data_IF_374268832471
#
_entry.id   IF_374268832471
#
_cell.length_a   1.000
_cell.length_b   1.000
_cell.length_c   1.000
_cell.angle_alpha   90.00
_cell.angle_beta   90.00
_cell.angle_gamma   90.00
#
_symmetry.space_group_name_H-M   'P 1'
#
loop_
_entity.id
_entity.type
_entity.pdbx_description
1 polymer ?
#
# COMPACT_ATOMS: atom_id res chain seq x y z
N UNK A 1 -59.57 -41.62 33.99
CA UNK A 1 -58.28 -40.86 34.74
C UNK A 1 -56.84 -41.24 33.25
N UNK A 2 -56.36 -39.95 33.13
CA UNK A 2 -55.29 -39.18 33.30
C UNK A 2 -54.31 -39.33 32.91
N UNK A 3 -53.18 -38.16 32.26
CA UNK A 3 -52.05 -38.13 31.94
C UNK A 3 -51.08 -39.07 31.04
N UNK A 4 -50.16 -38.68 29.81
CA UNK A 4 -50.00 -37.07 29.51
C UNK A 4 -49.44 -37.61 28.14
N UNK A 5 -49.44 -36.54 27.36
CA UNK A 5 -48.94 -36.32 26.29
C UNK A 5 -47.61 -34.82 26.52
N UNK A 6 -46.86 -35.56 26.35
CA UNK A 6 -45.47 -34.67 26.08
C UNK A 6 -45.29 -33.65 25.04
N UNK A 7 -44.84 -32.80 25.02
CA UNK A 7 -44.39 -31.70 24.22
C UNK A 7 -42.89 -32.25 23.73
N UNK A 8 -42.79 -31.54 22.27
CA UNK A 8 -40.94 -32.12 22.16
C UNK A 8 -41.23 -31.42 20.34
N UNK A 9 -40.75 -30.12 20.71
CA UNK A 9 -39.72 -29.07 19.45
C UNK A 9 -39.91 -29.61 17.94
N UNK A 10 -40.30 -29.08 17.17
CA UNK A 10 -39.88 -28.84 15.50
C UNK A 10 -38.16 -28.36 15.77
N UNK A 11 -37.29 -29.31 15.24
CA UNK A 11 -35.81 -29.11 14.88
C UNK A 11 -35.59 -28.08 13.82
N UNK A 12 -35.40 -26.95 14.09
CA UNK A 12 -34.99 -26.11 13.36
C UNK A 12 -33.29 -26.49 12.61
N UNK A 13 -33.46 -27.00 10.84
CA UNK A 13 -31.96 -27.40 10.81
C UNK A 13 -32.16 -26.69 9.36
N UNK A 14 -31.71 -25.67 9.65
CA UNK A 14 -30.96 -24.81 7.91
C UNK A 14 -29.90 -24.39 8.51
N UNK A 15 -28.93 -25.13 8.21
CA UNK A 15 -27.59 -25.14 8.56
C UNK A 15 -27.07 -24.24 7.10
N UNK A 16 -27.40 -23.08 7.20
CA UNK A 16 -26.76 -22.02 6.08
C UNK A 16 -25.41 -22.20 5.77
N UNK A 17 -24.91 -23.28 4.88
CA UNK A 17 -23.25 -23.57 4.26
C UNK A 17 -23.35 -22.87 3.00
N UNK A 18 -22.55 -21.27 4.24
CA UNK A 18 -21.60 -20.51 3.14
C UNK A 18 -20.66 -21.10 2.59
N UNK A 19 -20.78 -21.84 1.05
CA UNK A 19 -19.90 -22.09 0.63
C UNK A 19 -18.70 -21.21 0.32
N UNK A 20 -17.70 -20.46 1.20
CA UNK A 20 -16.48 -19.81 0.91
C UNK A 20 -16.22 -20.50 -0.31
N UNK A 21 -15.80 -19.95 -1.83
CA UNK A 21 -15.31 -20.45 -2.78
C UNK A 21 -14.24 -19.21 -2.59
N UNK A 22 -13.11 -19.78 -1.52
CA UNK A 22 -11.32 -19.29 -1.82
C UNK A 22 -11.04 -19.22 -3.22
N UNK A 23 -11.03 -17.89 -3.84
CA UNK A 23 -10.18 -18.35 -5.09
C UNK A 23 -8.30 -18.67 -4.79
N UNK A 24 -8.09 -20.08 -5.13
CA UNK A 24 -6.95 -20.49 -5.27
C UNK A 24 -6.13 -19.64 -5.59
N UNK A 25 -5.97 -18.58 -6.65
CA UNK A 25 -5.23 -17.65 -6.86
C UNK A 25 -4.67 -16.79 -6.17
N UNK A 26 -4.78 -16.62 -5.12
CA UNK A 26 -4.71 -15.76 -3.88
C UNK A 26 -3.26 -16.02 -3.07
N UNK A 27 -3.01 -17.38 -3.29
CA UNK A 27 -1.88 -17.63 -2.58
C UNK A 27 -0.27 -17.72 -2.96
N UNK A 28 -0.33 -17.06 -4.43
CA UNK A 28 0.99 -16.52 -5.04
C UNK A 28 0.97 -14.91 -5.38
N UNK A 29 -0.23 -14.35 -5.17
CA UNK A 29 -0.35 -13.17 -5.70
C UNK A 29 0.43 -12.17 -4.37
N UNK A 30 1.51 -11.33 -4.82
CA UNK A 30 1.79 -10.11 -3.65
C UNK A 30 1.61 -8.81 -4.29
N UNK A 31 1.43 -7.93 -3.46
CA UNK A 31 1.33 -6.57 -4.09
C UNK A 31 2.40 -5.76 -4.47
N UNK A 32 3.21 -6.77 -4.82
CA UNK A 32 4.77 -5.65 -5.23
C UNK A 32 4.89 -5.99 -6.57
N UNK A 33 6.01 -5.10 -7.62
CA UNK A 33 6.36 -5.17 -8.87
C UNK A 33 6.87 -6.85 -9.40
N UNK A 34 7.03 -7.17 -10.03
CA UNK A 34 7.13 -8.66 -9.90
C UNK A 34 8.65 -8.86 -11.41
N UNK A 35 8.53 -7.74 -11.91
CA UNK A 35 9.98 -7.93 -13.23
C UNK A 35 9.44 -6.82 -13.51
N UNK A 36 11.22 -6.82 -13.76
CA UNK A 36 12.05 -5.49 -14.82
C UNK A 36 12.06 -6.21 -16.32
N UNK A 37 10.93 -5.29 -16.90
CA UNK A 37 11.26 -5.74 -18.25
C UNK A 37 12.17 -4.78 -19.03
N UNK A 38 12.52 -3.77 -18.88
CA UNK A 38 13.50 -2.78 -19.22
C UNK A 38 14.04 -1.80 -18.54
N UNK A 39 15.23 -2.04 -18.53
CA UNK A 39 16.05 -0.41 -17.80
C UNK A 39 17.12 -0.22 -18.41
N UNK A 40 16.88 1.38 -18.84
CA UNK A 40 17.89 2.19 -19.50
C UNK A 40 18.37 3.20 -18.48
N UNK A 41 19.54 2.78 -18.05
CA UNK A 41 20.60 3.69 -16.71
C UNK A 41 20.41 5.31 -16.83
N UNK A 42 20.85 5.44 -18.19
CA UNK A 42 21.04 7.01 -18.51
C UNK A 42 22.30 7.41 -17.88
N UNK A 43 22.39 8.81 -18.12
CA UNK A 43 23.52 9.04 -17.85
C UNK A 43 23.89 10.14 -15.95
N UNK A 44 24.67 10.06 -15.39
CA UNK A 44 24.57 10.47 -14.19
C UNK A 44 24.65 10.07 -12.95
N UNK A 45 24.38 8.60 -12.92
CA UNK A 45 24.27 7.39 -12.03
C UNK A 45 25.78 7.37 -11.18
N UNK A 46 25.28 7.58 -9.65
CA UNK A 46 26.73 7.15 -8.97
C UNK A 46 27.11 6.36 -8.50
N UNK A 47 27.83 6.07 -7.11
CA UNK A 47 28.63 5.06 -6.50
C UNK A 47 27.75 5.24 -5.10
N UNK A 48 28.10 3.59 -4.79
CA UNK A 48 27.51 3.70 -3.24
C UNK A 48 28.97 3.91 -2.65
N UNK A 49 28.71 4.70 -1.66
CA UNK A 49 30.19 5.62 -1.30
C UNK A 49 31.11 4.06 -0.20
N UNK A 50 30.31 3.24 -0.03
CA UNK A 50 31.19 1.80 1.09
C UNK A 50 31.29 1.20 0.06
N UNK A 51 30.51 0.67 -1.42
CA UNK A 51 30.89 -0.78 -2.12
C UNK A 51 31.74 -0.13 -3.22
N UNK A 52 31.38 0.91 -3.63
CA UNK A 52 31.91 1.34 -4.94
C UNK A 52 31.19 1.14 -6.46
N UNK A 53 29.85 0.03 -5.93
CA UNK A 53 28.71 0.07 -6.92
C UNK A 53 28.29 0.89 -7.16
N UNK A 54 27.97 0.83 -8.95
CA UNK A 54 26.91 1.87 -9.17
C UNK A 54 25.04 1.68 -8.75
N UNK A 55 24.52 2.73 -8.61
CA UNK A 55 23.07 2.31 -8.28
C UNK A 55 22.03 2.15 -9.47
N UNK A 56 22.98 1.03 -10.05
CA UNK A 56 22.72 0.33 -11.58
C UNK A 56 21.65 -1.05 -11.70
N UNK A 57 21.32 -2.11 -10.52
CA UNK A 57 20.78 -3.00 -10.41
C UNK A 57 19.46 -2.31 -10.13
N UNK A 58 18.99 -3.24 -11.49
CA UNK A 58 17.24 -2.68 -11.76
C UNK A 58 16.48 -3.52 -10.91
N UNK A 59 16.91 -4.72 -10.34
CA UNK A 59 16.37 -5.84 -9.69
C UNK A 59 16.05 -5.18 -8.29
N UNK A 60 16.46 -4.30 -7.35
CA UNK A 60 16.12 -3.65 -6.35
C UNK A 60 15.14 -3.10 -6.05
N UNK A 61 14.27 -2.57 -7.33
CA UNK A 61 12.64 -1.78 -7.41
C UNK A 61 11.90 -2.88 -7.37
N UNK A 62 11.64 -4.38 -7.16
CA UNK A 62 11.42 -5.37 -7.04
C UNK A 62 10.92 -5.71 -5.36
N UNK A 63 9.88 -6.20 -5.46
CA UNK A 63 9.61 -6.65 -4.01
C UNK A 63 9.03 -5.51 -2.71
N UNK A 64 9.12 -6.15 -1.59
CA UNK A 64 8.79 -5.02 -0.66
C UNK A 64 9.95 -4.00 -0.70
N UNK A 65 9.35 -2.87 -0.06
CA UNK A 65 10.45 -1.56 0.46
C UNK A 65 11.36 -2.11 1.40
N UNK A 66 12.09 -1.36 1.09
CA UNK A 66 13.80 -1.26 2.54
C UNK A 66 12.67 -0.77 3.29
N UNK A 67 13.14 -1.70 4.81
CA UNK A 67 12.76 -1.68 6.34
C UNK A 67 13.94 -0.84 6.71
N UNK A 68 15.04 -1.40 6.30
CA UNK A 68 16.27 -1.26 7.19
C UNK A 68 17.37 -1.74 6.74
N UNK A 69 18.10 -0.53 6.89
CA UNK A 69 19.55 -0.43 5.58
C UNK A 69 20.53 -1.19 6.78
N UNK A 70 20.85 -2.57 6.18
CA UNK A 70 22.00 -3.34 7.20
C UNK A 70 23.42 -3.06 6.96
N UNK A 71 23.19 -1.48 7.36
CA UNK A 71 24.98 -1.17 7.52
C UNK A 71 25.20 0.11 8.60
N UNK A 72 25.23 -0.67 9.84
CA UNK A 72 25.35 0.52 10.90
C UNK A 72 26.87 1.23 11.26
N UNK A 73 27.97 0.59 10.08
CA UNK A 73 28.86 1.10 10.60
C UNK A 73 29.42 2.24 9.71
N UNK A 74 28.37 2.57 8.75
CA UNK A 74 28.17 3.51 7.60
C UNK A 74 26.76 4.10 8.08
N UNK A 75 25.78 4.72 8.65
CA UNK A 75 25.08 5.28 8.90
C UNK A 75 23.61 4.63 8.49
N UNK A 76 23.84 3.25 8.61
CA UNK A 76 22.29 2.22 8.27
C UNK A 76 22.04 2.49 9.79
N UNK A 77 20.23 2.06 9.66
CA UNK A 77 19.13 1.92 10.67
C UNK A 77 17.94 1.51 9.83
N UNK A 78 16.86 1.98 10.93
CA UNK A 78 15.54 2.01 10.37
C UNK A 78 15.57 3.33 8.90
N UNK A 79 14.89 2.18 8.02
CA UNK A 79 14.48 3.35 7.20
C UNK A 79 13.59 4.53 7.70
N UNK A 80 13.79 5.69 7.45
CA UNK A 80 12.09 6.80 8.03
C UNK A 80 12.47 8.36 7.06
N UNK A 81 11.35 8.74 7.52
CA UNK A 81 11.18 9.81 6.15
C UNK A 81 12.10 10.71 6.72
N UNK A 82 13.22 10.91 7.59
CA UNK A 82 14.71 11.33 7.73
C UNK A 82 16.21 10.62 7.02
N UNK A 83 15.96 9.44 7.05
CA UNK A 83 16.91 8.41 6.51
C UNK A 83 15.58 7.16 5.20
N UNK A 84 16.42 7.65 4.21
CA UNK A 84 15.74 6.54 3.09
C UNK A 84 16.30 5.59 2.75
N UNK A 85 16.17 4.80 2.33
CA UNK A 85 17.27 3.59 2.22
C UNK A 85 17.91 4.13 1.05
N UNK A 86 19.40 3.72 1.01
CA UNK A 86 20.50 4.64 0.11
C UNK A 86 21.87 3.48 -0.47
N UNK A 87 21.72 2.27 -0.08
CA UNK A 87 22.17 0.98 -0.72
C UNK A 87 22.03 1.38 -2.05
N UNK A 88 23.22 0.68 -2.92
CA UNK A 88 23.07 0.24 -4.10
C UNK A 88 22.39 -1.09 -4.42
N UNK A 89 22.24 -2.00 -3.25
CA UNK A 89 21.17 -3.17 -3.15
C UNK A 89 20.00 -2.77 -2.54
N UNK A 90 19.46 -1.87 -2.41
CA UNK A 90 18.11 -1.32 -1.72
C UNK A 90 17.39 -0.45 -2.86
N UNK A 91 18.60 0.06 -3.45
CA UNK A 91 17.51 1.84 -4.76
C UNK A 91 18.50 1.31 -6.01
N UNK A 92 17.60 1.40 -7.28
CA UNK A 92 18.52 1.92 -8.49
C UNK A 92 17.95 3.31 -8.72
N UNK A 93 18.57 3.86 -9.30
CA UNK A 93 18.80 5.35 -10.24
C UNK A 93 18.48 4.94 -11.39
N UNK A 94 17.90 6.08 -11.95
CA UNK A 94 17.39 6.74 -12.90
C UNK A 94 17.66 7.84 -13.51
N UNK A 95 19.22 7.49 -13.96
CA UNK A 95 19.62 8.62 -14.72
C UNK A 95 19.36 9.47 -15.63
N UNK A 96 19.89 10.93 -15.90
CA UNK A 96 19.41 11.92 -17.43
C UNK A 96 19.27 11.09 -18.36
N UNK A 97 18.47 11.04 -19.04
CA UNK A 97 18.07 10.15 -20.42
C UNK A 97 17.72 8.54 -19.89
N UNK A 98 17.54 8.33 -18.85
CA UNK A 98 17.26 6.74 -18.45
C UNK A 98 15.99 6.63 -18.37
N UNK A 99 15.53 5.38 -18.06
CA UNK A 99 14.29 4.78 -17.71
C UNK A 99 14.07 3.41 -17.03
N UNK A 100 12.98 3.04 -16.24
CA UNK A 100 12.72 1.82 -15.62
C UNK A 100 11.65 1.40 -15.98
N UNK A 101 10.96 0.20 -16.44
CA UNK A 101 9.91 -0.14 -16.86
C UNK A 101 9.58 -1.72 -16.39
N UNK A 102 8.93 -1.78 -15.31
CA UNK A 102 8.07 -2.94 -14.63
C UNK A 102 7.09 -3.20 -14.87
N UNK A 103 6.97 -4.25 -14.59
CA UNK A 103 5.60 -5.23 -14.92
C UNK A 103 4.74 -5.71 -13.30
N UNK A 104 3.66 -5.83 -13.17
CA UNK A 104 2.99 -6.50 -11.98
C UNK A 104 2.38 -7.88 -12.75
N UNK A 105 2.26 -9.08 -12.08
CA UNK A 105 1.77 -10.42 -12.84
C UNK A 105 0.04 -9.94 -12.47
N UNK A 106 -0.16 -9.43 -11.25
CA UNK A 106 -1.44 -9.35 -11.13
C UNK A 106 -1.54 -7.25 -11.47
N UNK A 107 -3.14 -7.12 -12.30
CA UNK A 107 -3.35 -5.71 -12.58
C UNK A 107 -3.44 -5.18 -11.27
N UNK A 108 -2.73 -3.74 -11.04
CA UNK A 108 -2.80 -2.69 -10.39
C UNK A 108 -4.50 -2.26 -10.69
N UNK A 109 -5.37 -2.10 -9.62
CA UNK A 109 -6.71 -1.65 -9.98
C UNK A 109 -7.46 -0.45 -9.19
N UNK A 110 -7.53 0.40 -10.14
CA UNK A 110 -8.46 1.40 -9.95
C UNK A 110 -10.06 1.39 -8.77
N UNK A 111 -9.34 0.34 -7.68
CA UNK A 111 -10.73 0.51 -6.84
C UNK A 111 -11.38 1.50 -5.81
N UNK A 112 -12.35 1.80 -6.16
CA UNK A 112 -13.31 2.53 -5.19
C UNK A 112 -12.90 2.33 -3.87
N UNK A 113 -12.64 1.10 -2.99
CA UNK A 113 -12.12 1.30 -2.10
C UNK A 113 -10.99 1.15 -1.10
N UNK A 114 -9.97 2.10 -2.53
CA UNK A 114 -8.41 2.54 -2.40
C UNK A 114 -8.56 4.05 -1.64
N UNK A 115 -7.72 3.75 -0.49
CA UNK A 115 -7.75 4.88 0.51
C UNK A 115 -7.73 6.63 -0.67
N UNK A 116 -8.03 7.52 -0.68
CA UNK A 116 -7.83 8.86 -0.96
C UNK A 116 -7.86 8.66 -3.11
N UNK A 117 -8.15 7.41 -3.36
CA UNK A 117 -8.75 6.79 -4.59
C UNK A 117 -6.87 6.62 -5.36
N UNK A 118 -5.83 6.41 -4.29
CA UNK A 118 -5.11 6.44 -4.92
C UNK A 118 -4.40 4.62 -4.88
N UNK A 119 -4.29 4.35 -6.14
CA UNK A 119 -4.06 2.76 -6.54
C UNK A 119 -2.85 2.03 -6.52
N UNK A 120 -1.51 3.08 -6.42
CA UNK A 120 -0.17 2.42 -6.52
C UNK A 120 0.53 3.60 -5.77
N UNK A 121 1.40 2.86 -5.03
CA UNK A 121 2.62 3.06 -4.12
C UNK A 121 4.42 3.06 -4.97
N UNK A 122 4.62 4.58 -5.10
CA UNK A 122 6.10 4.26 -5.73
C UNK A 122 6.90 4.72 -4.72
N UNK A 123 8.08 3.85 -3.69
CA UNK A 123 8.97 3.82 -2.94
C UNK A 123 10.23 4.70 -3.61
N UNK A 124 10.64 5.93 -3.11
CA UNK A 124 12.32 6.34 -3.60
C UNK A 124 13.16 6.90 -2.55
N UNK A 125 14.02 7.08 -2.59
CA UNK A 125 15.11 7.41 -1.94
C UNK A 125 14.90 8.92 -1.36
N UNK A 126 13.76 9.51 -1.62
CA UNK A 126 13.28 11.05 -0.85
C UNK A 126 13.39 10.86 0.23
N UNK A 127 13.30 12.01 0.74
CA UNK A 127 13.90 12.60 2.43
C UNK A 127 13.28 13.58 2.74
N UNK A 128 13.26 13.95 4.17
CA UNK A 128 13.09 15.32 5.05
C UNK A 128 14.36 16.17 5.07
N UNK A 129 14.42 17.38 4.82
CA UNK A 129 15.25 18.18 4.94
C UNK A 129 15.39 18.24 6.92
N UNK A 130 16.89 18.41 7.14
CA UNK A 130 17.15 18.69 8.27
C UNK A 130 16.98 20.15 8.74
N UNK A 131 17.23 20.93 7.68
CA UNK A 131 16.95 22.12 7.71
C UNK A 131 15.40 22.90 8.27
N UNK A 132 14.71 22.50 7.24
CA UNK A 132 13.37 22.98 7.15
C UNK A 132 12.15 21.86 6.98
N UNK A 133 12.99 20.70 6.95
CA UNK A 133 11.77 19.48 7.12
C UNK A 133 11.40 19.25 5.85
N UNK A 134 11.05 20.20 4.48
CA UNK A 134 10.93 20.13 3.16
C UNK A 134 11.34 18.81 2.32
N UNK A 135 10.04 18.41 2.02
CA UNK A 135 10.73 16.89 1.16
C UNK A 135 11.94 16.79 -0.45
N UNK A 136 12.55 16.63 0.05
CA UNK A 136 14.17 16.49 -0.86
C UNK A 136 13.20 14.96 -1.61
N UNK A 137 13.14 15.71 -3.34
CA UNK A 137 12.83 14.83 -4.11
C UNK A 137 13.39 14.99 -5.45
N UNK A 138 13.52 13.92 -6.01
CA UNK A 138 14.57 13.89 -7.71
C UNK A 138 13.64 13.76 -8.61
N UNK A 139 12.41 13.63 -8.65
CA UNK A 139 11.20 13.86 -9.29
C UNK A 139 10.85 12.43 -10.02
N UNK A 140 10.72 12.59 -11.45
CA UNK A 140 10.63 11.20 -12.12
C UNK A 140 9.27 11.27 -12.80
N UNK A 141 9.51 10.94 -14.24
CA UNK A 141 7.69 10.70 -14.78
C UNK A 141 7.56 9.57 -14.83
N UNK A 142 5.94 9.51 -13.86
CA UNK A 142 5.13 8.41 -14.09
C UNK A 142 4.45 8.07 -15.19
N UNK A 143 4.51 6.81 -15.87
CA UNK A 143 3.56 6.62 -16.81
C UNK A 143 3.54 4.87 -16.59
N UNK A 144 1.61 4.93 -17.19
CA UNK A 144 1.11 3.48 -16.78
C UNK A 144 0.72 2.76 -17.70
N UNK A 145 0.29 1.68 -17.96
CA UNK A 145 -0.39 0.95 -19.16
C UNK A 145 -0.70 -0.48 -18.88
N UNK A 146 -1.91 -0.43 -19.59
CA UNK A 146 -2.70 -1.96 -19.77
C UNK A 146 -1.63 -2.74 -20.44
N UNK A 147 -1.17 -2.74 -21.30
CA UNK A 147 -0.68 -3.42 -22.47
C UNK A 147 0.88 -3.58 -22.73
N UNK A 148 1.43 -2.57 -22.06
CA UNK A 148 2.87 -2.40 -21.68
C UNK A 148 3.77 -1.89 -23.45
N UNK A 149 2.41 -1.31 -24.05
CA UNK A 149 2.50 -0.60 -25.55
C UNK A 149 2.21 0.91 -25.65
N UNK A 150 1.01 0.56 -25.30
CA UNK A 150 0.31 2.80 -24.95
C UNK A 150 0.76 3.12 -23.63
N UNK A 151 1.82 3.59 -23.33
CA UNK A 151 1.68 4.54 -21.94
C UNK A 151 0.57 5.89 -22.11
N UNK A 152 0.43 6.13 -20.72
CA UNK A 152 -0.16 7.27 -19.96
C UNK A 152 0.76 7.90 -19.03
N UNK A 153 1.29 9.16 -19.46
CA UNK A 153 1.08 10.08 -18.17
C UNK A 153 0.64 10.63 -16.98
N UNK A 154 1.00 9.83 -16.21
CA UNK A 154 -0.08 9.84 -14.82
C UNK A 154 0.35 11.66 -14.31
N UNK A 155 -0.24 12.41 -14.30
CA UNK A 155 -0.54 13.89 -13.71
C UNK A 155 -0.69 14.00 -12.03
N UNK A 156 0.51 14.60 -11.20
CA UNK A 156 0.26 15.17 -9.73
C UNK A 156 1.25 13.69 -8.83
N UNK A 157 1.75 13.20 -9.67
CA UNK A 157 2.57 11.96 -8.63
C UNK A 157 3.97 12.16 -9.62
N UNK A 158 5.18 12.30 -9.10
CA UNK A 158 6.22 11.79 -9.27
C UNK A 158 7.14 10.24 -8.56
N UNK A 159 7.93 9.63 -9.01
CA UNK A 159 8.34 8.30 -8.54
C UNK A 159 9.13 8.39 -7.49
N UNK A 160 10.02 9.08 -7.76
CA UNK A 160 10.55 9.69 -6.39
C UNK A 160 10.53 11.05 -5.43
N UNK A 161 9.09 10.87 -5.38
CA UNK A 161 8.34 12.01 -5.00
C UNK A 161 8.28 11.97 -3.32
N UNK A 162 7.21 12.90 -2.92
CA UNK A 162 6.59 13.16 -1.92
C UNK A 162 6.00 11.92 -1.03
N UNK A 163 6.10 12.05 0.31
CA UNK A 163 6.27 10.80 1.74
C UNK A 163 7.22 9.85 1.53
N UNK A 164 8.45 10.24 1.77
CA UNK A 164 9.51 9.45 2.44
C UNK A 164 9.23 7.89 2.91
N UNK A 165 9.91 6.84 2.56
CA UNK A 165 9.60 5.68 3.32
C UNK A 165 9.65 5.46 4.70
N UNK A 166 8.92 5.25 5.68
CA UNK A 166 8.88 4.68 7.36
C UNK A 166 8.71 3.03 6.89
N UNK A 167 9.71 2.61 7.79
CA UNK A 167 9.49 1.45 8.00
C UNK A 167 8.98 0.95 9.27
N UNK A 168 9.05 1.79 10.08
CA UNK A 168 8.05 1.21 11.24
C UNK A 168 7.53 2.26 11.88
N UNK A 169 6.28 1.78 12.21
CA UNK A 169 5.02 2.94 12.68
C UNK A 169 5.14 3.47 14.33
N UNK A 170 6.39 2.82 15.16
CA UNK A 170 6.59 3.15 16.18
C UNK A 170 8.04 3.31 16.81
N UNK A 171 8.75 3.85 15.45
CA UNK A 171 9.82 4.72 16.00
C UNK A 171 9.72 6.09 15.88
N UNK A 172 9.75 7.35 16.76
CA UNK A 172 9.70 8.70 16.70
C UNK A 172 11.34 8.96 16.58
N UNK A 173 11.47 8.45 17.04
CA UNK A 173 13.06 9.18 16.11
C UNK A 173 13.62 9.12 14.92
N UNK A 174 14.73 10.35 14.60
CA UNK A 174 15.03 10.37 12.88
C UNK A 174 15.76 9.44 12.47
N UNK A 175 16.95 9.00 13.47
CA UNK A 175 17.86 7.95 13.08
C UNK A 175 17.86 6.84 14.21
N UNK A 176 17.20 6.17 13.92
CA UNK A 176 16.84 4.45 14.81
C UNK A 176 18.42 3.80 14.28
N UNK A 177 19.19 3.34 15.54
CA UNK A 177 19.94 2.02 15.02
C UNK A 177 19.58 1.04 14.84
N UNK A 178 18.10 0.68 15.24
CA UNK A 178 17.52 -0.70 15.54
C UNK A 178 15.45 -0.63 15.25
N UNK A 179 15.92 -1.46 14.47
CA UNK A 179 14.13 -1.80 13.86
C UNK A 179 13.49 -1.90 15.01
N UNK A 180 12.12 -0.90 14.37
CA UNK A 180 11.03 -0.80 15.57
C UNK A 180 10.31 -2.06 15.51
N UNK A 181 9.40 -2.70 16.18
CA UNK A 181 8.32 -3.77 16.64
C UNK A 181 7.38 -3.81 15.90
N UNK A 182 7.16 -2.55 14.96
CA UNK A 182 5.48 -2.69 14.45
C UNK A 182 6.20 -2.02 12.77
N UNK A 183 5.68 -2.72 11.99
CA UNK A 183 5.93 -2.95 10.99
C UNK A 183 4.74 -1.65 10.29
N UNK A 184 5.39 -0.73 9.81
CA UNK A 184 4.04 0.12 8.65
C UNK A 184 3.53 -0.57 7.63
N UNK A 185 2.34 -0.56 7.18
CA UNK A 185 1.31 -0.46 6.07
C UNK A 185 2.38 -0.01 4.74
N UNK A 186 2.81 -0.96 4.01
CA UNK A 186 3.22 -0.25 2.60
C UNK A 186 2.44 -0.59 1.61
N UNK A 187 1.05 -0.89 1.92
CA UNK A 187 -0.03 -0.88 0.67
C UNK A 187 -1.12 0.44 1.32
N UNK A 188 -0.76 1.57 2.31
CA UNK A 188 -1.91 2.32 2.49
C UNK A 188 -0.92 3.55 1.93
N UNK A 189 -1.72 4.00 1.49
CA UNK A 189 -1.03 5.38 1.10
C UNK A 189 -1.37 7.01 2.12
N UNK A 190 -0.18 7.75 2.26
CA UNK A 190 -0.84 8.73 3.29
C UNK A 190 -1.32 9.36 2.46
N UNK A 191 -2.44 10.12 3.31
CA UNK A 191 -3.84 11.22 2.94
C UNK A 191 -2.44 12.25 1.73
N UNK A 192 -3.27 12.50 1.07
CA UNK A 192 -2.51 13.51 0.04
C UNK A 192 -3.08 15.02 0.80
N UNK A 193 -4.00 15.28 1.58
CA UNK A 193 -4.16 16.37 2.09
C UNK A 193 -3.05 16.48 2.89
N UNK A 194 -2.05 16.05 3.99
CA UNK A 194 -1.03 15.98 4.76
C UNK A 194 -0.18 16.04 4.42
N UNK A 195 0.13 17.82 4.88
CA UNK A 195 1.27 18.54 4.69
C UNK A 195 2.92 18.11 5.65
N UNK A 196 3.57 17.12 5.01
CA UNK A 196 4.36 16.60 5.74
C UNK A 196 5.64 18.21 6.55
N UNK A 197 5.90 18.91 5.59
CA UNK A 197 6.74 19.88 5.89
C UNK A 197 7.06 20.61 7.12
N UNK A 198 7.70 20.76 7.64
CA UNK A 198 8.43 21.23 8.94
C UNK A 198 8.01 20.04 10.36
N UNK A 199 7.15 19.34 9.84
CA UNK A 199 6.39 18.38 10.66
C UNK A 199 7.68 17.46 12.00
N UNK A 200 7.43 17.20 13.43
CA UNK A 200 8.42 16.51 13.75
C UNK A 200 8.05 15.01 13.84
N UNK A 201 9.06 13.77 13.43
CA UNK A 201 8.59 12.31 13.87
C UNK A 201 7.60 12.17 14.08
N UNK A 202 7.24 13.19 15.05
CA UNK A 202 5.91 12.19 16.02
C UNK A 202 5.02 12.73 15.44
N UNK A 203 4.32 13.96 14.52
CA UNK A 203 3.57 14.42 13.90
C UNK A 203 3.32 13.77 12.69
N UNK A 204 4.77 13.58 12.19
CA UNK A 204 4.56 12.46 10.90
C UNK A 204 3.96 11.20 10.94
N UNK A 205 4.26 10.40 12.36
CA UNK A 205 3.46 8.84 12.52
C UNK A 205 2.01 9.10 12.72
N UNK A 206 1.57 10.34 13.34
CA UNK A 206 0.30 10.64 13.27
C UNK A 206 -0.06 10.74 11.80
N UNK A 207 0.49 11.69 11.01
CA UNK A 207 -0.05 11.69 9.86
C UNK A 207 -0.23 10.94 8.98
N UNK A 208 1.05 10.08 8.59
CA UNK A 208 0.83 8.43 7.94
C UNK A 208 0.14 7.74 8.62
N UNK A 209 -0.11 7.61 10.20
CA UNK A 209 -1.80 6.79 10.23
C UNK A 209 -1.41 5.45 10.08
N UNK A 210 -0.09 4.64 10.39
CA UNK A 210 0.71 3.94 9.89
C UNK A 210 0.65 3.23 8.47
N UNK A 211 0.65 4.47 7.29
CA UNK A 211 1.26 3.94 6.30
C UNK A 211 2.81 4.04 6.46
N UNK A 212 3.20 3.37 5.51
CA UNK A 212 4.67 3.15 4.96
C UNK A 212 4.89 4.70 4.19
N UNK A 213 4.64 5.33 3.64
CA UNK A 213 5.28 6.73 2.70
C UNK A 213 4.91 5.85 1.18
N UNK A 214 5.64 6.28 0.34
CA UNK A 214 5.03 6.48 -0.67
C UNK A 214 4.68 6.95 -1.83
N UNK A 215 5.24 7.75 -3.02
CA UNK A 215 4.33 8.91 -3.89
C UNK A 215 3.47 7.79 -4.18
N UNK A 216 2.36 8.26 -3.95
CA UNK A 216 0.71 8.13 -4.62
C UNK A 216 0.53 7.86 -5.82
N UNK A 217 0.37 7.05 -6.58
CA UNK A 217 -0.63 7.12 -7.63
C UNK A 217 -2.34 7.19 -8.09
N UNK A 218 -2.46 7.52 -9.09
CA UNK A 218 -4.19 7.64 -8.93
C UNK A 218 -4.17 7.59 -10.53
N UNK A 219 -4.80 6.28 -11.17
CA UNK A 219 -5.00 5.80 -12.22
C UNK A 219 -5.75 6.36 -12.96
N UNK A 220 -7.42 6.67 -11.94
CA UNK A 220 -8.20 7.49 -12.49
C UNK A 220 -7.77 8.90 -13.32
N UNK A 221 -6.62 9.49 -13.11
CA UNK A 221 -5.97 10.45 -13.57
C UNK A 221 -5.35 10.14 -14.73
N UNK A 222 -4.88 9.13 -15.25
CA UNK A 222 -4.22 8.90 -16.27
C UNK A 222 -5.86 8.03 -17.59
N UNK A 223 -6.90 7.87 -16.95
CA UNK A 223 -7.91 7.52 -17.67
C UNK A 223 -8.55 5.48 -17.63
N UNK A 224 -7.63 5.33 -17.14
CA UNK A 224 -7.56 3.74 -16.72
C UNK A 224 -7.86 3.17 -15.65
N UNK A 225 -8.57 1.91 -15.44
CA UNK A 225 -9.13 1.30 -14.70
C UNK A 225 -8.27 0.17 -14.22
N UNK A 226 -7.42 -0.18 -14.44
CA UNK A 226 -6.57 -1.11 -14.57
C UNK A 226 -4.63 -1.26 -14.97
N UNK A 227 -3.99 -1.19 -14.62
CA UNK A 227 -2.70 -1.16 -14.91
C UNK A 227 -1.76 -2.49 -15.09
N UNK A 228 -0.89 -3.03 -15.88
CA UNK A 228 0.03 -4.43 -15.44
C UNK A 228 1.45 -3.25 -15.86
N UNK A 229 1.87 -2.08 -16.21
CA UNK A 229 3.06 -1.92 -16.56
C UNK A 229 3.29 -0.84 -16.26
N UNK A 230 4.61 0.01 -15.54
CA UNK A 230 4.75 1.47 -15.08
C UNK A 230 6.28 1.79 -15.78
N UNK A 231 6.26 2.53 -16.27
CA UNK A 231 7.39 3.18 -16.78
C UNK A 231 7.91 4.61 -16.00
N UNK A 232 8.97 4.76 -15.90
CA UNK A 232 9.50 5.93 -15.09
C UNK A 232 10.18 6.28 -15.94
N UNK A 233 9.90 7.64 -16.34
CA UNK A 233 11.40 8.00 -17.11
C UNK A 233 11.74 9.07 -16.40
N UNK A 234 13.33 9.40 -16.78
CA UNK A 234 13.86 10.38 -16.42
C UNK A 234 14.53 11.31 -17.78
N UNK A 235 13.57 12.54 -18.17
CA UNK A 235 14.51 13.24 -19.24
C UNK A 235 15.89 13.42 -19.18
N UNK A 236 16.45 13.89 -20.10
CA UNK A 236 17.85 14.21 -20.49
C UNK A 236 17.61 15.69 -19.74
N UNK A 237 18.93 16.26 -18.71
CA UNK A 237 18.86 17.71 -18.67
C UNK A 237 18.01 17.79 -17.42
N UNK A 238 17.26 17.09 -16.97
CA UNK A 238 17.10 17.69 -14.96
C UNK A 238 17.81 17.92 -14.40
N UNK A 239 19.07 17.58 -14.55
CA UNK A 239 19.59 17.38 -13.32
C UNK A 239 19.58 16.86 -11.80
N UNK A 240 18.82 15.85 -12.57
CA UNK A 240 18.34 15.17 -11.11
C UNK A 240 18.20 13.54 -11.43
N UNK A 241 18.30 12.59 -10.56
CA UNK A 241 18.85 11.08 -10.72
C UNK A 241 17.68 10.35 -9.95
N UNK A 242 16.41 10.38 -9.73
CA UNK A 242 15.58 9.69 -9.14
C UNK A 242 15.48 8.13 -8.95
N UNK A 243 15.65 8.07 -7.48
CA UNK A 243 15.74 6.45 -7.64
C UNK A 243 14.66 5.96 -6.94
N UNK A 244 14.69 4.47 -7.13
CA UNK A 244 13.74 3.82 -6.69
C UNK A 244 14.01 2.09 -5.71
N UNK A 245 12.96 2.47 -5.08
CA UNK A 245 13.04 0.87 -3.78
C UNK A 245 12.35 0.23 -4.22
N UNK A 246 10.97 0.51 -4.51
CA UNK A 246 9.52 -0.22 -4.67
C UNK A 246 8.50 0.32 -5.02
N UNK A 247 7.40 -0.72 -6.29
CA UNK A 247 6.24 -0.17 -6.57
C UNK A 247 5.14 -1.03 -5.83
N UNK A 248 3.79 -0.65 -5.39
CA UNK A 248 3.20 -2.11 -4.39
C UNK A 248 1.78 -0.93 -5.01
N UNK A 249 1.09 -1.89 -5.36
CA UNK A 249 -0.50 -2.08 -5.74
C UNK A 249 -0.99 -1.89 -4.26
N UNK A 250 -1.87 -0.56 -3.84
CA UNK A 250 -2.11 -0.26 -3.16
C UNK A 250 -4.03 -1.42 -2.58
N UNK A 251 -3.51 -1.68 -1.02
CA UNK A 251 -4.66 -2.86 -0.67
C UNK A 251 -5.83 -1.91 -0.66
N UNK A 252 -6.82 -2.23 -0.89
CA UNK A 252 -8.42 -1.70 -0.80
C UNK A 252 -8.97 -2.36 0.63
N UNK A 253 -9.66 -0.89 1.11
CA UNK A 253 -9.65 -1.42 2.52
C UNK A 253 -11.65 -1.58 1.80
N UNK A 254 -12.18 -2.77 2.27
CA UNK A 254 -13.67 -3.17 2.24
C UNK A 254 -14.41 -2.24 3.07
N UNK A 255 -15.24 -1.37 2.74
CA UNK A 255 -16.44 -0.80 3.58
C UNK A 255 -16.75 -1.66 5.01
N UNK A 256 -17.15 -1.38 5.64
CA UNK A 256 -17.53 -2.42 7.03
C UNK A 256 -18.64 -3.15 6.23
N UNK A 257 -18.98 -4.07 5.92
CA UNK A 257 -19.64 -4.91 5.15
C UNK A 257 -21.15 -4.47 5.95
N UNK A 258 -22.11 -3.82 5.40
CA UNK A 258 -23.37 -3.58 6.15
C UNK A 258 -24.27 -4.96 6.21
N UNK A 259 -23.56 -6.26 5.62
CA UNK A 259 -24.27 -7.39 5.52
C UNK A 259 -24.15 -8.09 7.14
N UNK A 260 -23.01 -8.04 8.13
CA UNK A 260 -23.12 -8.29 9.36
C UNK A 260 -24.60 -7.71 9.86
N UNK A 261 -24.23 -6.49 9.80
CA UNK A 261 -25.54 -5.52 10.78
C UNK A 261 -26.98 -6.00 10.03
N UNK A 262 -27.23 -5.76 8.83
CA UNK A 262 -27.98 -6.15 8.40
C UNK A 262 -28.58 -8.15 8.93
N UNK A 263 -28.11 -8.52 9.06
CA UNK A 263 -28.00 -10.04 9.17
C UNK A 263 -28.51 -9.87 10.83
N UNK A 264 -27.63 -9.46 11.86
CA UNK A 264 -27.81 -8.51 13.12
C UNK A 264 -29.38 -8.30 12.84
N UNK A 265 -29.99 -7.03 12.45
CA UNK A 265 -30.68 -6.47 12.45
C UNK A 265 -32.02 -7.29 12.22
N UNK A 266 -31.72 -8.38 11.28
CA UNK A 266 -32.99 -9.43 10.80
C UNK A 266 -33.33 -10.20 12.05
N UNK A 267 -31.90 -10.52 12.73
CA UNK A 267 -32.08 -12.06 13.84
C UNK A 267 -32.68 -11.38 15.53
N UNK A 268 -32.76 -10.08 15.17
CA UNK A 268 -33.05 -9.18 16.09
C UNK A 268 -34.74 -8.90 16.16
N UNK A 269 -34.80 -8.61 14.82
CA UNK A 269 -36.37 -8.33 14.18
C UNK A 269 -36.89 -9.99 14.27
N UNK A 270 -36.64 -11.10 13.99
CA UNK A 270 -37.07 -12.47 13.67
C UNK A 270 -37.20 -12.86 15.29
N UNK A 271 -36.40 -12.53 16.22
CA UNK A 271 -36.59 -13.07 18.16
C UNK A 271 -37.54 -11.96 18.35
N UNK A 272 -37.91 -10.96 17.99
CA UNK A 272 -39.08 -10.03 18.63
C UNK A 272 -40.40 -10.17 18.17
N UNK A 273 -40.50 -11.05 16.89
CA UNK A 273 -41.70 -11.81 16.40
C UNK A 273 -42.18 -12.83 16.78
N UNK A 274 -41.34 -13.71 17.73
CA UNK A 274 -41.58 -14.92 17.94
C UNK A 274 -42.31 -14.46 19.58
N UNK A 275 -41.57 -13.64 20.00
CA UNK A 275 -41.92 -13.55 21.43
C UNK A 275 -43.81 -13.09 21.24
N UNK A 276 -44.17 -12.38 20.00
CA UNK A 276 -45.42 -11.67 20.22
C UNK A 276 -46.45 -12.95 19.76
N UNK A 277 -46.31 -13.67 19.44
CA UNK A 277 -47.11 -14.65 19.37
C UNK A 277 -47.63 -16.04 20.53
N UNK A 278 -48.38 -14.95 21.74
CA UNK A 278 -49.40 -16.26 22.32
C UNK A 278 -50.56 -15.61 23.14
N UNK A 279 -50.91 -15.98 21.53
CA UNK A 279 -52.67 -15.79 21.93
C UNK A 279 -52.68 -16.74 23.41
N UNK A 280 -53.17 -16.00 24.58
CA UNK A 280 -54.45 -16.32 25.98
C UNK A 280 -55.63 -16.90 25.44
N UNK A 281 -55.58 -18.57 25.39
CA UNK A 281 -56.95 -19.19 25.24
C UNK A 281 -57.87 -19.26 26.54
N UNK A 282 -58.63 -18.25 26.09
CA UNK A 282 -59.67 -18.60 27.24
C UNK A 282 -60.45 -19.74 26.92
N UNK A 283 -60.61 -20.32 28.05
CA UNK A 283 -61.50 -21.47 28.20
C UNK A 283 -63.07 -20.73 28.35
N UNK A 284 -63.86 -21.23 27.60
CA UNK A 284 -65.76 -21.23 28.15
C UNK A 284 -66.05 -22.70 28.63
N UNK A 285 -66.64 -22.81 29.76
CA UNK A 285 -67.38 -23.29 30.07
C UNK A 285 -68.72 -23.60 29.60
#
# INVERSE_FOLDING_TARGET
MRHDSESGKPSASILAVCLLLTNLGSLFADPWADNVLNYVPGSGIQNDFVTGEPFSDASTALGEPTRFTSDPENFGGAVTPYQSAFRATEVVTIGQGGQLLVSFDEPVVDDPDNPFGIDLLIFGNSFLSFVDGSPVTEGGIVEVSRDGTSFVTVTGAEADGVYPTLGYSDLAEAFPMMAGSVTSDFLKPVDPAFDVTGKSMSEILVGYNGSGGGAGVDLSSAGLTQISFVRITNPAGTGMDPEIDALADVKSVPEPSSLPLVCLALGIWYSNRSLRVRPGSRSPE
#
